data_IF_673258873472
#
_entry.id   IF_673258873472
#
_cell.length_a   1.000
_cell.length_b   1.000
_cell.length_c   1.000
_cell.angle_alpha   90.00
_cell.angle_beta   90.00
_cell.angle_gamma   90.00
#
_symmetry.space_group_name_H-M   'P 1'
#
loop_
_entity.id
_entity.type
_entity.pdbx_description
1 polymer ?
#
# COMPACT_ATOMS: atom_id res chain seq x y z
N UNK A 1 -22.05 17.13 -2.87
CA UNK A 1 -21.33 16.12 -1.63
C UNK A 1 -21.06 17.27 -0.28
N UNK A 2 -21.30 16.37 0.69
CA UNK A 2 -21.49 16.96 2.25
C UNK A 2 -20.18 18.01 2.98
N UNK A 3 -20.05 19.26 3.44
CA UNK A 3 -19.05 19.32 3.51
C UNK A 3 -18.14 18.76 4.04
N UNK A 4 -18.03 17.80 5.20
CA UNK A 4 -17.54 17.18 5.85
C UNK A 4 -16.81 16.16 4.83
N UNK A 5 -17.30 15.16 3.61
CA UNK A 5 -16.52 14.91 2.59
C UNK A 5 -15.72 15.45 1.72
N UNK A 6 -15.71 16.89 1.33
CA UNK A 6 -14.75 17.75 1.43
C UNK A 6 -13.63 17.57 1.93
N UNK A 7 -13.89 17.89 2.94
CA UNK A 7 -12.85 17.70 4.00
C UNK A 7 -11.87 16.56 4.09
N UNK A 8 -12.93 15.10 3.98
CA UNK A 8 -12.24 14.15 4.03
C UNK A 8 -11.11 13.42 2.63
N UNK A 9 -11.72 14.50 1.10
CA UNK A 9 -10.78 14.36 0.22
C UNK A 9 -9.65 15.60 0.45
N UNK A 10 -9.56 16.26 0.80
CA UNK A 10 -8.34 17.31 0.91
C UNK A 10 -7.53 16.84 1.87
N UNK A 11 -7.89 15.92 3.31
CA UNK A 11 -6.94 15.19 4.12
C UNK A 11 -6.21 14.14 3.03
N UNK A 12 -6.81 13.27 2.30
CA UNK A 12 -6.66 12.09 1.75
C UNK A 12 -5.29 13.21 0.57
N UNK A 13 -5.43 14.19 -0.06
CA UNK A 13 -4.38 14.82 -0.78
C UNK A 13 -3.51 15.29 0.23
N UNK A 14 -3.63 15.94 1.46
CA UNK A 14 -2.65 16.41 1.99
C UNK A 14 -1.66 15.44 2.42
N UNK A 15 -2.76 13.93 2.90
CA UNK A 15 -1.48 12.91 3.43
C UNK A 15 -0.59 12.39 1.71
N UNK A 16 -1.23 12.80 0.63
CA UNK A 16 -0.59 11.90 -0.38
C UNK A 16 0.88 13.07 -0.68
N UNK A 17 0.85 14.48 -0.40
CA UNK A 17 2.04 15.33 -0.43
C UNK A 17 2.80 15.07 0.71
N UNK A 18 2.52 14.67 1.65
CA UNK A 18 3.21 15.07 2.51
C UNK A 18 4.00 13.48 2.29
N UNK A 19 3.63 12.46 2.41
CA UNK A 19 4.35 11.02 2.38
C UNK A 19 5.23 11.15 0.80
N UNK A 20 4.74 11.65 -0.73
CA UNK A 20 5.43 11.99 -1.73
C UNK A 20 6.46 12.92 -1.24
N UNK A 21 6.50 13.79 -0.50
CA UNK A 21 7.57 14.63 -0.53
C UNK A 21 8.64 14.13 0.35
N UNK A 22 8.18 13.66 1.86
CA UNK A 22 9.21 12.49 2.50
C UNK A 22 9.89 11.59 1.42
N UNK A 23 9.39 10.88 0.42
CA UNK A 23 9.86 10.17 -0.50
C UNK A 23 11.05 10.55 -1.46
N UNK A 24 10.43 11.79 -1.93
CA UNK A 24 11.43 12.98 -2.71
C UNK A 24 12.36 13.35 -1.80
N UNK A 25 12.38 13.19 -0.42
CA UNK A 25 13.80 13.88 0.22
C UNK A 25 14.70 12.71 0.38
N UNK A 26 13.95 11.28 0.31
CA UNK A 26 15.39 10.24 0.13
C UNK A 26 16.25 9.90 -1.15
N UNK A 27 16.05 10.35 -2.16
CA UNK A 27 16.85 10.96 -3.09
C UNK A 27 16.84 9.52 -3.87
N UNK A 28 16.04 7.93 -3.34
CA UNK A 28 15.61 7.33 -4.09
C UNK A 28 14.58 6.95 -5.07
N UNK A 29 14.65 6.54 -6.30
CA UNK A 29 13.44 6.96 -7.29
C UNK A 29 12.71 5.72 -7.02
N UNK A 30 13.26 4.60 -6.91
CA UNK A 30 12.30 3.17 -6.05
C UNK A 30 11.55 3.43 -5.12
N UNK A 31 12.10 4.42 -3.97
CA UNK A 31 11.33 4.47 -2.77
C UNK A 31 10.05 5.95 -3.15
N UNK A 32 10.51 6.57 -4.43
CA UNK A 32 9.22 7.89 -5.21
C UNK A 32 8.28 6.98 -5.79
N UNK A 33 8.83 5.49 -6.35
CA UNK A 33 7.33 4.62 -7.86
C UNK A 33 6.67 4.19 -6.35
N UNK A 34 7.43 3.20 -5.08
CA UNK A 34 6.87 2.69 -4.63
C UNK A 34 5.60 3.50 -3.65
N UNK A 35 6.08 4.85 -2.93
CA UNK A 35 4.78 5.52 -2.85
C UNK A 35 3.75 6.12 -3.39
N UNK A 36 4.30 6.10 -4.86
CA UNK A 36 3.07 6.88 -5.73
C UNK A 36 2.39 5.55 -6.33
N UNK A 37 2.25 4.37 -6.24
CA UNK A 37 1.82 2.81 -6.43
C UNK A 37 1.27 2.52 -5.15
N UNK A 38 1.29 2.91 -4.28
CA UNK A 38 0.63 2.07 -2.57
C UNK A 38 -0.33 3.20 -2.42
N UNK A 39 -0.18 4.69 -3.11
CA UNK A 39 -1.51 5.63 -2.97
C UNK A 39 -2.73 5.80 -4.35
N UNK A 40 -1.79 5.04 -5.49
CA UNK A 40 -2.64 4.86 -6.18
C UNK A 40 -3.63 3.95 -6.26
N UNK A 41 -3.14 2.62 -5.72
CA UNK A 41 -3.72 1.02 -5.61
C UNK A 41 -4.75 1.88 -4.49
N UNK A 42 -4.75 2.45 -3.09
CA UNK A 42 -5.46 2.61 -2.28
C UNK A 42 -6.82 3.67 -3.16
N UNK A 43 -6.41 4.69 -3.80
CA UNK A 43 -7.67 5.16 -4.44
C UNK A 43 -8.47 4.45 -5.32
N UNK A 44 -7.93 3.37 -6.28
CA UNK A 44 -8.41 2.57 -6.87
C UNK A 44 -9.67 1.66 -6.08
N UNK A 45 -8.76 0.84 -4.93
CA UNK A 45 -9.93 0.28 -4.19
C UNK A 45 -10.43 0.64 -2.93
N UNK A 46 -10.51 2.24 -2.72
CA UNK A 46 -11.35 2.56 -1.81
C UNK A 46 -12.61 3.00 -2.84
N UNK A 47 -12.55 2.86 -4.27
CA UNK A 47 -14.22 2.89 -5.29
C UNK A 47 -14.69 1.99 -4.96
N UNK A 48 -14.41 0.54 -5.06
CA UNK A 48 -15.38 -0.53 -4.80
C UNK A 48 -15.36 -0.99 -3.23
N UNK A 49 -14.56 -0.48 -2.32
CA UNK A 49 -15.10 -0.44 -1.08
C UNK A 49 -16.20 0.41 -0.60
N UNK A 50 -15.78 1.87 -1.08
CA UNK A 50 -17.03 2.41 -1.06
C UNK A 50 -18.23 2.36 -1.40
N UNK A 51 -18.61 1.59 -2.76
CA UNK A 51 -19.89 1.14 -3.53
C UNK A 51 -20.28 -0.13 -3.07
N UNK A 52 -19.34 -1.19 -2.31
CA UNK A 52 -20.20 -2.18 -1.85
C UNK A 52 -20.31 -1.78 0.06
N UNK A 53 -19.90 -0.94 0.61
CA UNK A 53 -19.81 -0.57 2.10
C UNK A 53 -19.53 -2.04 2.81
N UNK A 54 -18.56 -3.00 2.45
CA UNK A 54 -18.65 -4.14 2.70
C UNK A 54 -16.99 -4.19 3.68
N UNK A 55 -16.98 -3.59 5.11
CA UNK A 55 -15.60 -3.41 5.60
C UNK A 55 -14.84 -4.42 5.20
N UNK A 56 -15.18 -5.51 5.05
CA UNK A 56 -14.08 -6.63 4.38
C UNK A 56 -13.07 -6.38 3.48
N UNK A 57 -13.42 -5.64 2.56
CA UNK A 57 -13.20 -5.27 1.65
C UNK A 57 -11.98 -4.29 1.85
N UNK A 58 -12.45 -3.11 2.52
CA UNK A 58 -11.50 -2.03 2.99
C UNK A 58 -10.43 -2.74 3.58
N UNK A 59 -10.04 -3.89 4.46
CA UNK A 59 -9.12 -4.64 5.65
C UNK A 59 -8.54 -5.34 4.15
N UNK A 60 -9.02 -6.18 3.09
CA UNK A 60 -8.68 -6.59 2.35
C UNK A 60 -6.95 -6.25 1.71
N UNK A 61 -7.75 -4.78 1.23
CA UNK A 61 -7.04 -3.77 0.22
C UNK A 61 -5.58 -3.45 0.72
N UNK A 62 -5.56 -3.26 2.05
CA UNK A 62 -4.61 -2.95 2.86
C UNK A 62 -3.44 -4.31 3.02
N UNK A 63 -4.19 -5.27 3.03
CA UNK A 63 -2.79 -6.64 2.63
C UNK A 63 -2.10 -6.46 1.40
N UNK A 64 -3.25 -6.18 0.61
CA UNK A 64 -3.28 -6.05 -0.88
C UNK A 64 -1.82 -5.23 -1.24
N UNK A 65 -2.20 -4.11 -0.61
CA UNK A 65 -1.09 -3.05 -0.86
C UNK A 65 0.17 -3.04 -0.77
N UNK A 66 0.31 -3.80 0.68
CA UNK A 66 1.92 -4.63 1.61
C UNK A 66 2.51 -5.85 0.29
N UNK A 67 1.58 -6.44 -0.06
CA UNK A 67 2.67 -7.82 -0.98
C UNK A 67 2.47 -7.43 -2.10
N UNK A 68 2.07 -6.28 -2.82
CA UNK A 68 2.42 -5.74 -4.33
C UNK A 68 3.26 -4.53 -3.80
N UNK A 69 3.55 -3.87 -3.09
CA UNK A 69 5.07 -2.69 -2.74
C UNK A 69 5.97 -3.54 -2.27
N UNK A 70 5.64 -5.02 -1.26
CA UNK A 70 6.84 -5.51 -1.40
C UNK A 70 7.79 -6.69 -2.60
N UNK A 71 6.66 -6.99 -3.26
CA UNK A 71 6.94 -8.04 -4.46
C UNK A 71 7.61 -6.62 -5.39
N UNK A 72 6.66 -5.30 -5.55
CA UNK A 72 7.81 -4.85 -6.18
C UNK A 72 8.77 -4.12 -6.17
N UNK A 73 8.95 -4.14 -4.94
CA UNK A 73 10.74 -3.71 -4.49
C UNK A 73 11.17 -4.92 -4.70
N UNK A 74 10.91 -6.17 -4.38
CA UNK A 74 11.78 -7.24 -4.32
C UNK A 74 12.24 -7.57 -5.87
N UNK A 75 11.38 -7.02 -6.87
CA UNK A 75 11.67 -7.42 -8.36
C UNK A 75 12.58 -6.38 -8.76
N UNK A 76 12.56 -5.31 -8.54
CA UNK A 76 12.98 -4.21 -8.92
C UNK A 76 14.66 -4.35 -8.51
N UNK A 77 14.70 -4.74 -7.15
CA UNK A 77 16.21 -4.55 -6.14
C UNK A 77 16.91 -6.08 -7.45
N UNK A 78 16.35 -7.12 -7.59
CA UNK A 78 17.03 -8.05 -8.25
C UNK A 78 17.32 -7.86 -9.78
N UNK A 79 16.63 -6.79 -10.22
CA UNK A 79 16.94 -6.51 -11.48
C UNK A 79 18.55 -5.55 -11.86
N UNK A 80 18.64 -5.14 -10.15
CA UNK A 80 19.65 -4.10 -10.59
C UNK A 80 21.17 -4.93 -9.69
N UNK A 81 20.35 -5.75 -8.46
CA UNK A 81 21.80 -5.32 -7.74
C UNK A 81 21.57 -7.24 -7.14
N UNK A 82 21.06 -8.22 -7.96
CA UNK A 82 20.66 -9.74 -8.25
C UNK A 82 20.17 -10.28 -7.08
N UNK A 83 20.29 -11.65 -6.66
CA UNK A 83 19.31 -12.08 -5.57
C UNK A 83 20.17 -11.73 -3.99
N UNK A 84 19.68 -11.28 -3.29
CA UNK A 84 20.00 -11.46 -2.32
C UNK A 84 19.06 -11.93 -1.21
N UNK A 85 19.43 -13.10 -0.40
CA UNK A 85 19.02 -13.73 0.43
C UNK A 85 17.93 -13.41 1.74
N UNK A 86 18.70 -12.26 2.31
CA UNK A 86 18.16 -11.30 3.27
C UNK A 86 16.75 -10.36 3.03
N UNK A 87 16.84 -10.33 1.76
CA UNK A 87 15.89 -9.54 0.91
C UNK A 87 14.49 -10.74 0.80
N UNK A 88 15.01 -11.59 0.41
CA UNK A 88 14.06 -12.88 0.07
C UNK A 88 13.00 -12.98 1.46
N UNK A 89 14.18 -13.24 2.69
CA UNK A 89 13.74 -13.71 3.65
C UNK A 89 12.54 -13.02 4.47
N UNK A 90 12.84 -11.15 4.50
CA UNK A 90 12.04 -10.06 4.78
C UNK A 90 11.09 -10.12 4.00
N UNK A 91 11.40 -10.01 2.88
CA UNK A 91 9.72 -9.96 2.07
C UNK A 91 9.15 -10.74 2.19
N UNK A 92 9.51 -12.34 2.43
CA UNK A 92 8.71 -13.67 2.85
C UNK A 92 7.78 -12.84 4.09
N UNK A 93 8.92 -12.67 5.12
CA UNK A 93 7.77 -12.53 6.95
C UNK A 93 7.03 -11.28 6.62
N UNK A 94 6.96 -10.45 5.43
CA UNK A 94 6.04 -9.22 5.69
C UNK A 94 4.81 -9.85 5.15
N UNK A 95 5.07 -10.89 3.26
CA UNK A 95 4.12 -11.51 3.17
C UNK A 95 3.19 -12.29 4.06
N UNK A 96 3.85 -13.33 4.82
CA UNK A 96 3.02 -13.95 5.90
C UNK A 96 2.25 -12.99 6.86
N UNK A 97 2.90 -11.92 7.54
CA UNK A 97 2.41 -11.52 8.39
C UNK A 97 1.22 -10.62 7.60
N UNK A 98 0.99 -10.00 6.70
CA UNK A 98 0.15 -9.58 5.78
C UNK A 98 -1.06 -10.40 5.30
N UNK A 99 -0.81 -11.21 4.62
CA UNK A 99 -1.67 -12.68 4.48
C UNK A 99 -2.44 -13.15 5.68
N UNK A 100 -1.56 -13.17 7.30
CA UNK A 100 -2.47 -13.49 8.28
C UNK A 100 -3.52 -12.61 9.12
N UNK A 101 -2.81 -11.09 9.37
CA UNK A 101 -3.24 -10.25 9.67
C UNK A 101 -4.49 -9.67 8.67
N UNK A 102 -4.49 -9.99 7.21
CA UNK A 102 -5.50 -9.73 6.41
C UNK A 102 -6.62 -10.63 6.76
N UNK A 103 -6.70 -12.06 6.84
CA UNK A 103 -7.56 -13.35 6.78
C UNK A 103 -7.82 -13.06 8.10
N UNK A 104 -7.52 -12.62 9.08
CA UNK A 104 -7.87 -12.66 10.86
C UNK A 104 -8.89 -11.68 10.38
N UNK A 105 -8.67 -10.41 9.97
CA UNK A 105 -9.55 -9.36 9.41
C UNK A 105 -11.06 -9.54 8.89
N UNK A 106 -10.57 -10.12 7.57
CA UNK A 106 -11.74 -11.11 6.82
C UNK A 106 -12.92 -11.65 7.74
N UNK A 107 -12.03 -12.57 8.32
CA UNK A 107 -12.84 -13.82 8.99
C UNK A 107 -13.60 -13.16 10.76
N UNK A 108 -13.19 -12.11 10.97
CA UNK A 108 -13.54 -11.72 12.34
C UNK A 108 -14.76 -10.85 11.76
N UNK A 109 -15.37 -10.52 10.65
CA UNK A 109 -16.50 -9.81 10.37
C UNK A 109 -17.28 -10.96 9.94
#
# INVERSE_FOLDING_TARGET
MNKNNLIHLILSLIAFVLAYSIAYLTGIDLVKQVVLYAFLIQWVLFIPAYIFQTEKFYDLSGSFTYIFVICYVSYSFYLENGINIGNIILGGAIIIWAIRLGSFLFFRI
#
